data_IF_864553889069
#
_entry.id   IF_864553889069
#
_cell.length_a   1.000
_cell.length_b   1.000
_cell.length_c   1.000
_cell.angle_alpha   90.00
_cell.angle_beta   90.00
_cell.angle_gamma   90.00
#
_symmetry.space_group_name_H-M   'P 1'
#
loop_
_entity.id
_entity.type
_entity.pdbx_description
1 polymer ?
#
# COMPACT_ATOMS: atom_id res chain seq x y z
N UNK A 1 -59.36 17.44 -3.61
CA UNK A 1 -59.13 16.68 -2.82
C UNK A 1 -58.20 15.97 -3.07
N UNK A 2 -56.83 16.26 -2.66
CA UNK A 2 -55.37 16.01 -2.75
C UNK A 2 -54.90 14.79 -2.86
N UNK A 3 -54.03 14.10 -3.74
CA UNK A 3 -53.29 13.37 -3.78
C UNK A 3 -52.17 13.90 -2.86
N UNK A 4 -51.33 13.67 -1.27
CA UNK A 4 -50.06 14.05 -1.59
C UNK A 4 -49.43 12.67 -1.96
N UNK A 5 -48.46 12.76 -2.85
CA UNK A 5 -47.64 12.03 -3.18
C UNK A 5 -46.54 12.02 -2.54
N UNK A 6 -46.24 11.02 -1.23
CA UNK A 6 -45.43 10.78 -0.30
C UNK A 6 -44.14 10.65 -1.18
N UNK A 7 -42.64 11.74 -1.37
CA UNK A 7 -41.28 12.00 -1.96
C UNK A 7 -41.01 10.82 -0.83
N UNK A 8 -40.28 9.86 -1.62
CA UNK A 8 -39.61 8.97 -1.39
C UNK A 8 -38.32 9.36 -1.00
N UNK A 9 -38.06 10.08 0.40
CA UNK A 9 -36.52 10.74 0.21
C UNK A 9 -35.63 10.22 -0.07
N UNK A 10 -34.94 10.59 -1.39
CA UNK A 10 -33.46 10.06 -1.91
C UNK A 10 -32.98 10.03 -0.81
N UNK A 11 -32.67 8.34 -0.43
CA UNK A 11 -31.76 8.67 0.67
C UNK A 11 -29.81 8.80 0.12
N UNK A 12 -29.97 9.56 0.49
CA UNK A 12 -28.40 10.89 0.55
C UNK A 12 -27.53 9.36 0.05
N UNK A 13 -26.58 8.89 -0.60
CA UNK A 13 -25.74 8.50 -1.06
C UNK A 13 -24.60 8.72 -0.32
N UNK A 14 -24.34 7.45 0.77
CA UNK A 14 -23.26 8.16 1.40
C UNK A 14 -22.05 8.94 1.09
N UNK A 15 -22.18 10.49 1.21
CA UNK A 15 -21.42 11.33 1.03
C UNK A 15 -19.79 10.73 1.47
N UNK A 16 -18.99 10.83 0.48
CA UNK A 16 -17.56 10.40 1.14
C UNK A 16 -17.28 11.72 1.88
N UNK A 17 -16.12 11.44 3.11
CA UNK A 17 -15.70 12.68 3.68
C UNK A 17 -14.08 12.37 3.42
N UNK A 18 -13.86 13.95 3.98
CA UNK A 18 -12.48 14.31 4.04
C UNK A 18 -11.44 13.28 3.71
N UNK A 19 -11.66 12.29 5.26
CA UNK A 19 -10.84 11.16 5.62
C UNK A 19 -10.51 10.28 4.24
N UNK A 20 -11.80 9.91 3.56
CA UNK A 20 -11.75 9.25 2.45
C UNK A 20 -11.05 9.46 1.42
N UNK A 21 -11.16 10.95 1.01
CA UNK A 21 -9.94 11.37 0.24
C UNK A 21 -8.84 11.69 0.39
N UNK A 22 -8.38 11.54 1.96
CA UNK A 22 -6.86 11.76 2.34
C UNK A 22 -6.23 10.05 2.49
N UNK A 23 -7.39 8.96 2.80
CA UNK A 23 -6.96 7.97 2.37
C UNK A 23 -6.42 7.56 0.99
N UNK A 24 -7.80 7.49 0.27
CA UNK A 24 -7.39 7.40 -1.38
C UNK A 24 -5.80 8.31 -1.89
N UNK A 25 -5.70 9.21 -1.49
CA UNK A 25 -4.36 10.30 -1.65
C UNK A 25 -3.05 9.26 -1.44
N UNK A 26 -3.08 9.16 0.18
CA UNK A 26 -2.19 8.96 0.87
C UNK A 26 -1.68 6.95 0.26
N UNK A 27 -3.00 6.36 0.13
CA UNK A 27 -2.44 4.42 -0.45
C UNK A 27 -1.74 5.04 -1.62
N UNK A 28 -2.15 5.80 -2.87
CA UNK A 28 -1.32 5.68 -3.89
C UNK A 28 0.18 6.21 -3.95
N UNK A 29 0.70 7.21 -2.86
CA UNK A 29 2.07 7.02 -2.40
C UNK A 29 2.31 5.66 -2.01
N UNK A 30 1.92 5.26 -0.71
CA UNK A 30 2.30 4.16 -0.43
C UNK A 30 2.29 2.45 -1.55
N UNK A 31 0.91 2.60 -2.43
CA UNK A 31 1.44 1.71 -2.81
C UNK A 31 2.60 1.75 -4.42
N UNK A 32 2.70 2.99 -4.82
CA UNK A 32 4.02 3.68 -5.48
C UNK A 32 5.20 3.34 -5.10
N UNK A 33 5.41 3.25 -3.22
CA UNK A 33 7.31 2.88 -3.40
C UNK A 33 6.76 0.99 -3.53
N UNK A 34 5.86 -0.24 -3.20
CA UNK A 34 5.81 -1.36 -3.54
C UNK A 34 6.21 -1.44 -4.87
N UNK A 35 5.53 -0.21 -5.91
CA UNK A 35 6.20 -0.43 -6.89
C UNK A 35 7.90 -0.46 -7.22
N UNK A 36 8.42 0.77 -6.05
CA UNK A 36 9.40 0.50 -6.84
C UNK A 36 10.67 -0.61 -5.80
N UNK A 37 10.26 -0.92 -4.82
CA UNK A 37 10.76 -2.27 -4.38
C UNK A 37 10.58 -3.61 -4.80
N UNK A 38 9.64 -3.94 -6.46
CA UNK A 38 9.51 -4.34 -7.31
C UNK A 38 10.05 -4.71 -8.33
N UNK A 39 10.33 -3.37 -8.53
CA UNK A 39 11.23 -3.32 -9.95
C UNK A 39 12.59 -3.43 -9.72
N UNK A 40 13.36 -3.72 -8.18
CA UNK A 40 14.45 -3.99 -8.19
C UNK A 40 14.96 -5.53 -8.72
N UNK A 41 13.49 -6.70 -8.54
CA UNK A 41 13.97 -8.18 -8.63
C UNK A 41 14.53 -8.53 -9.55
N UNK A 42 14.12 -7.81 -11.21
CA UNK A 42 14.72 -8.53 -12.16
C UNK A 42 16.48 -8.66 -12.06
N UNK A 43 16.93 -7.85 -11.45
CA UNK A 43 18.47 -7.51 -11.29
C UNK A 43 19.23 -7.83 -10.25
N UNK A 44 18.29 -8.44 -9.25
CA UNK A 44 18.64 -8.91 -7.57
C UNK A 44 18.90 -10.29 -7.68
N UNK A 45 17.82 -11.15 -8.12
CA UNK A 45 17.68 -12.61 -7.99
C UNK A 45 16.93 -13.38 -9.16
N UNK A 46 17.15 -14.94 -9.59
CA UNK A 46 16.26 -15.47 -10.57
C UNK A 46 15.83 -16.23 -9.73
N UNK A 47 15.60 -16.36 -8.10
CA UNK A 47 14.48 -17.46 -7.77
C UNK A 47 12.79 -16.72 -8.19
N UNK A 48 12.73 -17.90 -8.58
CA UNK A 48 10.82 -18.12 -9.47
C UNK A 48 10.45 -17.42 -8.22
N UNK A 49 10.28 -18.21 -6.85
CA UNK A 49 8.98 -17.94 -6.22
C UNK A 49 8.63 -16.26 -5.90
N UNK A 50 10.16 -15.66 -5.77
CA UNK A 50 10.36 -14.41 -5.87
C UNK A 50 10.24 -13.30 -6.63
N UNK A 51 10.56 -13.77 -7.63
CA UNK A 51 9.69 -13.42 -9.13
C UNK A 51 8.19 -13.25 -9.19
N UNK A 52 7.63 -14.53 -8.95
CA UNK A 52 6.22 -14.98 -9.49
C UNK A 52 5.72 -13.92 -8.04
N UNK A 53 6.33 -13.50 -6.71
CA UNK A 53 5.56 -12.59 -5.90
C UNK A 53 5.77 -11.30 -6.63
N UNK A 54 6.93 -10.72 -6.82
CA UNK A 54 6.70 -9.71 -7.28
C UNK A 54 5.95 -9.13 -8.68
N UNK A 55 5.94 -9.68 -9.62
CA UNK A 55 4.95 -9.29 -10.29
C UNK A 55 3.24 -9.59 -10.18
N UNK A 56 3.05 -10.52 -8.89
CA UNK A 56 1.48 -10.59 -8.32
C UNK A 56 1.42 -9.10 -7.81
N UNK A 57 2.59 -8.70 -6.77
CA UNK A 57 2.49 -7.72 -6.33
C UNK A 57 2.22 -6.37 -7.23
N UNK A 58 2.81 -5.75 -8.05
CA UNK A 58 3.17 -5.38 -9.34
C UNK A 58 2.03 -5.02 -10.15
N UNK A 59 1.05 -6.16 -10.56
CA UNK A 59 0.21 -6.08 -11.25
C UNK A 59 -1.18 -5.75 -10.24
N UNK A 60 -1.27 -6.44 -8.94
CA UNK A 60 -2.27 -5.73 -7.98
C UNK A 60 -2.53 -3.99 -8.01
N UNK A 61 -0.99 -4.01 -7.32
CA UNK A 61 -0.88 -2.58 -6.46
C UNK A 61 -1.07 -1.79 -7.99
N UNK A 62 -0.70 -1.51 -8.91
CA UNK A 62 -1.04 -0.70 -10.74
C UNK A 62 -2.68 -0.32 -10.48
N UNK A 63 -3.10 -1.56 -10.77
CA UNK A 63 -4.93 -1.44 -10.59
C UNK A 63 -5.60 -1.00 -9.14
N UNK A 64 -5.17 -1.69 -8.08
CA UNK A 64 -5.17 -0.37 -7.46
C UNK A 64 -5.00 1.00 -7.37
N UNK A 65 -3.60 1.60 -7.88
CA UNK A 65 -3.85 2.89 -7.80
C UNK A 65 -4.19 3.67 -8.98
N UNK A 66 -4.59 2.63 -10.04
CA UNK A 66 -5.55 3.26 -10.90
C UNK A 66 -7.01 3.10 -10.69
N UNK A 67 -7.50 2.61 -10.14
CA UNK A 67 -9.05 2.43 -9.28
C UNK A 67 -8.67 3.82 -7.90
N UNK A 68 -8.42 4.33 -7.00
CA UNK A 68 -7.94 5.28 -6.16
C UNK A 68 -8.19 6.76 -6.97
N UNK A 69 -7.53 6.88 -7.96
CA UNK A 69 -7.15 8.18 -9.07
C UNK A 69 -8.43 8.09 -9.49
N UNK A 70 -9.13 7.39 -10.46
CA UNK A 70 -10.34 7.21 -11.08
C UNK A 70 -11.15 7.84 -10.00
N UNK A 71 -11.06 6.84 -9.04
CA UNK A 71 -12.20 7.36 -7.48
C UNK A 71 -12.22 9.10 -7.14
N UNK A 72 -10.47 9.72 -6.95
CA UNK A 72 -10.54 11.05 -6.96
C UNK A 72 -11.13 11.75 -7.99
N UNK A 73 -10.80 11.10 -8.87
CA UNK A 73 -11.06 12.48 -9.97
C UNK A 73 -12.59 12.10 -10.69
N UNK A 74 -13.46 11.28 -10.14
CA UNK A 74 -14.99 11.64 -9.90
C UNK A 74 -15.78 12.23 -9.24
N UNK A 75 -15.09 12.23 -8.26
CA UNK A 75 -15.26 13.66 -7.17
C UNK A 75 -14.54 15.11 -7.15
N UNK A 76 -14.02 15.08 -7.81
CA UNK A 76 -13.04 16.41 -8.21
C UNK A 76 -12.31 16.66 -7.04
N UNK A 77 -11.51 15.47 -7.01
CA UNK A 77 -10.17 15.99 -5.69
C UNK A 77 -8.90 16.16 -6.42
N UNK A 78 -8.30 16.32 -6.01
CA UNK A 78 -6.98 16.27 -6.54
C UNK A 78 -6.46 14.21 -6.34
N UNK A 79 -5.55 14.33 -7.38
CA UNK A 79 -4.82 13.62 -7.66
C UNK A 79 -3.87 13.56 -7.63
N UNK A 80 -3.03 12.84 -6.29
CA UNK A 80 -1.88 12.61 -6.46
C UNK A 80 -0.98 12.17 -7.61
N UNK A 81 0.45 12.07 -8.10
CA UNK A 81 1.24 11.42 -9.21
C UNK A 81 1.21 10.05 -7.93
N UNK A 82 1.40 8.89 -8.69
CA UNK A 82 2.01 7.78 -8.15
C UNK A 82 4.01 7.62 -8.16
N UNK A 83 4.12 8.63 -6.87
CA UNK A 83 5.35 9.32 -6.91
C UNK A 83 5.90 8.86 -5.44
N UNK A 84 6.75 7.30 -4.90
CA UNK A 84 7.37 7.47 -3.68
C UNK A 84 8.05 8.36 -3.25
N UNK A 85 9.13 9.31 -4.27
CA UNK A 85 9.84 10.21 -4.14
C UNK A 85 9.18 11.97 -3.87
N UNK A 86 8.08 12.04 -3.67
CA UNK A 86 6.86 12.99 -3.59
C UNK A 86 7.13 13.73 -1.64
N UNK A 87 6.95 12.18 -1.38
CA UNK A 87 6.96 12.29 0.39
C UNK A 87 8.12 12.52 0.66
N UNK A 88 9.41 11.96 0.04
CA UNK A 88 10.83 12.04 0.98
C UNK A 88 10.80 13.58 0.61
N UNK A 89 10.08 14.67 -0.67
CA UNK A 89 10.40 16.11 -0.87
C UNK A 89 9.60 16.84 0.48
N UNK A 90 8.80 16.40 1.14
CA UNK A 90 8.53 16.38 2.16
C UNK A 90 9.16 16.77 3.61
N UNK A 91 9.98 15.32 3.57
CA UNK A 91 11.36 15.38 5.09
C UNK A 91 11.86 16.73 5.01
N UNK A 92 12.31 17.64 4.04
CA UNK A 92 13.20 18.12 3.87
C UNK A 92 13.17 19.74 4.42
N UNK A 93 11.46 19.96 4.67
CA UNK A 93 11.08 20.61 5.70
C UNK A 93 12.23 21.16 6.88
N UNK A 94 12.40 22.44 7.23
CA UNK A 94 13.13 22.56 8.51
C UNK A 94 11.96 22.49 9.75
N UNK A 95 12.49 21.62 10.47
CA UNK A 95 11.47 21.60 11.95
C UNK A 95 10.69 20.14 11.92
N UNK A 96 10.59 19.22 11.04
CA UNK A 96 9.92 18.26 11.03
C UNK A 96 10.92 17.23 11.04
N UNK A 97 10.93 16.08 12.27
CA UNK A 97 12.06 15.16 12.22
C UNK A 97 11.52 13.88 10.64
N UNK A 98 11.96 13.27 10.37
CA UNK A 98 12.32 11.99 9.47
C UNK A 98 10.93 11.31 9.98
N UNK A 99 10.76 11.10 11.71
CA UNK A 99 9.74 9.72 12.08
C UNK A 99 8.48 10.52 11.78
N UNK A 100 8.21 11.83 11.66
CA UNK A 100 6.74 12.33 11.84
C UNK A 100 5.94 12.38 10.82
N UNK A 101 6.71 12.18 9.52
CA UNK A 101 6.30 12.40 7.93
C UNK A 101 5.69 11.35 7.16
N UNK A 102 6.43 10.26 7.45
CA UNK A 102 6.59 9.26 6.58
C UNK A 102 5.25 8.18 6.63
N UNK A 103 4.18 8.16 6.06
CA UNK A 103 3.03 7.06 6.31
C UNK A 103 3.42 5.70 6.85
N UNK A 104 2.80 5.22 7.79
CA UNK A 104 2.94 3.49 8.66
C UNK A 104 3.70 2.74 7.40
N UNK A 105 4.62 2.18 7.91
CA UNK A 105 5.57 0.70 7.07
C UNK A 105 6.25 1.63 5.53
N UNK A 106 5.86 2.93 5.44
CA UNK A 106 6.76 3.19 4.53
C UNK A 106 8.43 3.08 4.56
N UNK A 107 9.20 2.46 3.93
CA UNK A 107 10.74 2.24 3.99
C UNK A 107 11.57 3.85 4.03
N UNK A 108 12.27 3.96 4.37
CA UNK A 108 12.79 4.90 4.69
C UNK A 108 14.04 5.38 3.49
N UNK A 109 14.50 6.14 3.21
CA UNK A 109 15.84 6.67 2.12
C UNK A 109 16.87 5.49 2.23
N UNK A 110 17.10 5.13 3.45
CA UNK A 110 18.41 4.02 3.90
C UNK A 110 18.01 3.10 4.02
N UNK A 111 16.73 2.13 3.98
CA UNK A 111 16.13 1.19 4.01
C UNK A 111 16.12 0.92 2.34
N UNK A 112 15.16 1.88 1.81
CA UNK A 112 15.40 1.63 0.27
C UNK A 112 16.82 1.14 -0.66
N UNK A 113 17.83 2.17 0.09
CA UNK A 113 19.17 2.23 -0.33
C UNK A 113 20.28 0.75 0.11
N UNK A 114 19.47 -0.07 1.13
CA UNK A 114 20.11 -0.82 1.76
C UNK A 114 19.36 -2.38 0.65
N UNK A 115 17.98 -2.14 0.52
CA UNK A 115 17.76 -3.11 -0.61
C UNK A 115 17.79 -2.90 -1.74
N UNK A 116 18.44 -1.65 -2.34
CA UNK A 116 18.89 -1.53 -3.77
C UNK A 116 19.99 -2.13 -3.73
N UNK A 117 21.03 -2.52 -2.55
CA UNK A 117 22.59 -2.71 -2.73
C UNK A 117 22.47 -4.51 -2.29
N UNK A 118 21.61 -4.59 -1.91
CA UNK A 118 21.41 -6.37 -1.51
C UNK A 118 21.38 -7.16 -2.50
N UNK A 119 21.89 -8.73 -2.50
CA UNK A 119 21.86 -9.45 -3.91
C UNK A 119 21.72 -10.70 -3.66
N UNK A 120 20.93 -11.47 -4.14
CA UNK A 120 20.59 -13.42 -4.01
C UNK A 120 20.04 -13.43 -2.92
N UNK A 121 20.36 -13.77 -1.81
CA UNK A 121 19.23 -14.44 -1.01
C UNK A 121 19.73 -13.66 0.29
N UNK A 122 20.59 -12.56 0.40
CA UNK A 122 20.22 -11.31 1.34
C UNK A 122 19.48 -10.06 0.65
N UNK A 123 18.96 -10.48 -0.74
CA UNK A 123 17.93 -8.94 -0.90
C UNK A 123 17.06 -9.56 -0.98
N UNK A 124 16.65 -11.19 -1.22
CA UNK A 124 15.42 -12.39 -1.09
C UNK A 124 14.63 -11.91 0.77
N UNK A 125 15.66 -11.88 1.50
CA UNK A 125 15.39 -11.97 2.85
C UNK A 125 14.92 -10.20 3.03
N UNK A 126 15.75 -9.37 2.31
CA UNK A 126 15.40 -7.77 3.10
C UNK A 126 13.93 -7.64 2.18
N UNK A 127 13.97 -7.77 1.11
CA UNK A 127 12.40 -7.66 0.12
C UNK A 127 11.22 -8.11 1.09
N UNK A 128 11.51 -9.34 1.47
CA UNK A 128 10.06 -9.76 1.75
C UNK A 128 10.38 -9.41 2.98
N UNK A 129 11.29 -8.99 4.22
CA UNK A 129 10.89 -8.41 5.92
C UNK A 129 10.47 -6.91 5.41
N UNK A 130 10.73 -6.11 4.20
CA UNK A 130 10.32 -5.05 4.05
C UNK A 130 8.93 -4.82 3.34
N UNK A 131 8.96 -5.63 2.70
CA UNK A 131 7.36 -5.83 2.14
C UNK A 131 5.85 -6.08 3.63
N UNK A 132 7.13 -6.98 4.13
CA UNK A 132 6.34 -7.48 4.82
C UNK A 132 5.67 -5.79 6.05
N UNK A 133 6.64 -5.29 6.70
CA UNK A 133 6.77 -4.17 6.47
C UNK A 133 5.68 -3.18 6.10
N UNK A 134 5.96 -2.93 5.15
CA UNK A 134 5.11 -1.89 4.23
C UNK A 134 3.46 -2.59 4.24
N UNK A 135 3.28 -3.80 3.66
CA UNK A 135 1.94 -4.02 4.10
C UNK A 135 1.29 -4.30 5.43
N UNK A 136 1.62 -4.38 6.63
CA UNK A 136 1.52 -3.65 7.65
C UNK A 136 1.07 -2.13 8.20
N UNK A 137 1.76 -1.19 7.35
CA UNK A 137 1.49 -0.06 7.24
C UNK A 137 0.11 -0.15 7.01
N UNK A 138 -0.16 -0.43 5.11
CA UNK A 138 -0.89 -0.12 4.66
C UNK A 138 -2.36 -0.93 5.20
N UNK A 139 -2.55 -2.09 6.47
CA UNK A 139 -3.44 -2.58 7.03
C UNK A 139 -3.51 -1.07 8.23
N UNK A 140 -2.63 -0.81 9.07
CA UNK A 140 -3.15 0.46 9.75
C UNK A 140 -3.41 1.83 9.00
N UNK A 141 -2.89 1.97 8.34
CA UNK A 141 -4.33 2.89 7.23
C UNK A 141 -5.74 2.60 7.10
N UNK A 142 -5.72 1.41 6.85
CA UNK A 142 -7.14 0.91 6.55
C UNK A 142 -7.97 0.95 7.88
N UNK A 143 -7.33 0.36 8.89
CA UNK A 143 -7.93 0.25 10.51
C UNK A 143 -8.15 1.89 10.74
N UNK A 144 -7.32 2.86 10.18
CA UNK A 144 -7.26 4.70 10.85
C UNK A 144 -8.19 4.82 10.13
N UNK A 145 -8.66 4.57 8.69
CA UNK A 145 -10.24 4.86 7.81
C UNK A 145 -11.17 4.63 8.47
N UNK A 146 -11.39 2.84 8.60
CA UNK A 146 -12.47 2.39 9.48
C UNK A 146 -12.53 2.73 11.19
N UNK A 147 -11.64 3.39 11.55
CA UNK A 147 -11.93 4.17 12.90
C UNK A 147 -12.16 5.35 12.77
N UNK A 148 -12.15 6.53 11.92
CA UNK A 148 -12.62 7.42 12.33
C UNK A 148 -14.05 7.64 12.14
N UNK A 149 -14.71 8.30 12.62
CA UNK A 149 -15.92 8.60 12.86
C UNK A 149 -16.63 9.40 11.29
N UNK A 150 -17.50 8.00 10.91
CA UNK A 150 -18.28 8.61 9.62
C UNK A 150 -17.26 8.60 7.83
N UNK A 151 -16.01 8.00 8.57
CA UNK A 151 -15.44 7.75 7.43
C UNK A 151 -15.50 6.25 6.55
N UNK A 152 -15.19 5.64 5.53
CA UNK A 152 -15.36 4.21 5.12
C UNK A 152 -17.05 4.20 4.86
N UNK A 153 -17.93 4.86 5.10
CA UNK A 153 -19.13 4.32 4.82
C UNK A 153 -19.17 4.55 2.78
N UNK A 154 -19.04 5.03 2.38
CA UNK A 154 -19.05 4.72 1.09
C UNK A 154 -18.65 3.56 0.46
N UNK A 155 -19.84 2.92 -0.47
CA UNK A 155 -19.81 1.13 -0.40
C UNK A 155 -18.68 1.41 -1.15
N UNK A 156 -18.16 2.37 -2.43
CA UNK A 156 -16.54 2.40 -2.84
C UNK A 156 -15.68 2.47 -2.38
N UNK A 157 -15.62 2.76 -1.01
CA UNK A 157 -14.49 3.21 -0.16
C UNK A 157 -14.17 2.17 0.42
N UNK A 158 -15.63 1.46 1.36
CA UNK A 158 -15.67 0.61 1.84
C UNK A 158 -15.10 -0.79 1.36
N UNK A 159 -15.50 -1.28 0.13
CA UNK A 159 -15.22 -2.48 -0.54
C UNK A 159 -14.27 -2.11 -0.52
N UNK A 160 -13.20 -1.62 -1.53
CA UNK A 160 -12.06 -0.81 -2.00
C UNK A 160 -10.72 -1.39 -0.14
N UNK A 161 -11.32 -0.48 1.09
CA UNK A 161 -10.48 -1.07 2.18
C UNK A 161 -10.32 -2.38 2.67
N UNK A 162 -11.51 -3.05 2.05
CA UNK A 162 -11.91 -4.43 2.21
C UNK A 162 -10.97 -5.46 1.46
N UNK A 163 -10.79 -4.88 0.43
CA UNK A 163 -9.93 -5.78 -0.51
C UNK A 163 -8.74 -5.43 -0.34
N UNK A 164 -7.98 -4.49 -0.23
CA UNK A 164 -6.99 -4.41 0.30
C UNK A 164 -6.81 -5.11 1.66
N UNK A 165 -7.34 -4.96 2.96
CA UNK A 165 -7.44 -5.63 4.15
C UNK A 165 -7.38 -7.49 4.00
N UNK A 166 -8.09 -7.86 3.21
CA UNK A 166 -8.20 -9.47 2.83
C UNK A 166 -6.56 -9.89 2.26
N UNK A 167 -6.16 -8.77 0.76
CA UNK A 167 -5.65 -9.85 0.09
C UNK A 167 -3.86 -8.66 0.54
N UNK A 168 -3.15 -7.68 1.48
CA UNK A 168 -2.53 -7.94 2.15
C UNK A 168 -2.07 -8.72 2.96
N UNK A 169 -3.43 -9.26 4.05
CA UNK A 169 -3.34 -10.24 4.90
C UNK A 169 -2.56 -11.54 4.21
N UNK A 170 -3.19 -11.83 3.23
CA UNK A 170 -2.70 -13.10 2.25
C UNK A 170 -1.29 -12.72 2.00
N UNK A 171 -0.97 -12.07 1.30
CA UNK A 171 0.05 -11.70 1.09
C UNK A 171 1.18 -11.54 1.64
N UNK A 172 1.15 -10.58 3.24
CA UNK A 172 2.18 -10.91 4.54
C UNK A 172 2.26 -12.53 4.70
N UNK A 173 0.72 -13.29 4.65
CA UNK A 173 1.36 -14.94 4.99
C UNK A 173 1.93 -15.50 4.62
N UNK A 174 1.84 -15.13 2.90
CA UNK A 174 3.12 -15.75 1.58
C UNK A 174 4.54 -15.26 1.57
N UNK A 175 4.73 -14.45 2.05
CA UNK A 175 5.78 -13.47 2.36
C UNK A 175 6.50 -14.36 3.90
N UNK A 176 5.86 -14.42 4.44
CA UNK A 176 6.49 -15.08 5.93
C UNK A 176 6.68 -16.61 5.62
N UNK A 177 5.90 -17.26 5.12
CA UNK A 177 6.15 -18.53 4.58
C UNK A 177 7.49 -18.75 4.05
N UNK A 178 7.81 -17.82 2.46
CA UNK A 178 8.55 -17.53 1.70
C UNK A 178 9.86 -17.55 2.81
N UNK A 179 9.80 -16.36 3.78
CA UNK A 179 10.87 -16.01 4.65
C UNK A 179 11.26 -17.34 5.59
N UNK A 180 10.44 -17.63 6.26
CA UNK A 180 10.84 -19.08 6.96
C UNK A 180 11.70 -20.13 6.16
N UNK A 181 10.93 -20.23 4.86
CA UNK A 181 11.85 -21.48 4.07
C UNK A 181 13.35 -20.98 3.66
N UNK A 182 13.36 -19.52 3.40
CA UNK A 182 15.19 -19.12 3.50
C UNK A 182 15.40 -18.73 4.68
N UNK A 183 15.20 -19.06 5.83
CA UNK A 183 15.74 -19.01 7.01
C UNK A 183 16.16 -20.61 7.47
N UNK A 184 15.44 -21.66 7.14
CA UNK A 184 15.32 -23.28 7.16
C UNK A 184 16.44 -23.70 6.40
N UNK A 185 16.69 -23.13 4.94
CA UNK A 185 17.56 -23.36 4.15
C UNK A 185 19.07 -22.63 4.71
N UNK A 186 19.21 -23.23 5.94
CA UNK A 186 21.41 -22.93 6.15
C UNK A 186 21.78 -23.53 4.67
N UNK A 187 23.24 -23.17 4.56
CA UNK A 187 24.07 -22.66 3.73
C UNK A 187 24.42 -24.48 4.11
N UNK A 188 24.35 -25.21 2.73
CA UNK A 188 25.75 -26.06 3.36
C UNK A 188 26.54 -26.14 3.57
N UNK A 189 27.95 -26.50 4.67
CA UNK A 189 29.53 -26.18 4.78
C UNK A 189 29.90 -25.99 3.32
N UNK A 190 30.67 -24.62 3.13
CA UNK A 190 31.45 -24.84 2.01
C UNK A 190 32.63 -25.32 1.92
N UNK A 191 33.31 -26.21 1.72
CA UNK A 191 34.83 -27.03 1.31
C UNK A 191 35.64 -26.15 2.09
#
# INVERSE_FOLDING_TARGET
SCITARAASAQQAPHYTAADVRFMQGMIGHHAQALVMTALIPERTTRADICALGQRIEVSQKDEIKMMQQWLRDRGQSVPKPDAQHENQMMNMPGMTTSDTLMPGMLTTDQLAELAKARGTDFEKLFLKDMIQHHEGALSMVATLLGTTGSGQEPEVFRFAAEVDTDQRAEIARMSALLDRLGNTASPPQP
#
